data_IF_044395898632
#
_entry.id   IF_044395898632
#
_cell.length_a   1.000
_cell.length_b   1.000
_cell.length_c   1.000
_cell.angle_alpha   90.00
_cell.angle_beta   90.00
_cell.angle_gamma   90.00
#
_symmetry.space_group_name_H-M   'P 1'
#
loop_
_entity.id
_entity.type
_entity.pdbx_description
1 polymer ?
#
# COMPACT_ATOMS: atom_id res chain seq x y z
N UNK A 1 23.95 1.63 -12.84
CA UNK A 1 22.51 2.07 -13.00
C UNK A 1 21.90 3.41 -12.69
N UNK A 2 21.53 3.64 -12.85
CA UNK A 2 20.83 5.19 -12.70
C UNK A 2 20.16 4.60 -11.39
N UNK A 3 20.81 5.44 -9.96
CA UNK A 3 19.76 5.25 -9.00
C UNK A 3 18.63 6.69 -8.92
N UNK A 4 17.32 6.64 -8.87
CA UNK A 4 16.63 7.26 -8.84
C UNK A 4 15.65 8.09 -7.00
N UNK A 5 15.79 8.70 -6.73
CA UNK A 5 14.51 9.13 -5.74
C UNK A 5 12.97 8.89 -5.93
N UNK A 6 12.90 8.19 -4.52
CA UNK A 6 11.73 7.97 -4.69
C UNK A 6 10.44 9.21 -4.53
N UNK A 7 11.17 10.01 -3.77
CA UNK A 7 10.69 11.44 -3.62
C UNK A 7 10.32 12.90 -4.29
N UNK A 8 11.78 12.73 -4.82
CA UNK A 8 11.97 13.48 -5.74
C UNK A 8 11.96 13.31 -7.12
N UNK A 9 11.86 12.39 -7.30
CA UNK A 9 12.55 12.15 -9.21
C UNK A 9 13.45 11.79 -9.39
N UNK A 10 14.26 12.68 -9.36
CA UNK A 10 16.14 13.23 -9.23
C UNK A 10 16.76 11.67 -9.09
N UNK A 11 17.73 11.67 -10.25
CA UNK A 11 18.77 10.96 -9.86
C UNK A 11 19.66 11.25 -8.80
N UNK A 12 20.21 10.51 -8.17
CA UNK A 12 21.09 10.43 -6.72
C UNK A 12 21.99 9.53 -6.86
N UNK A 13 23.22 9.90 -6.53
CA UNK A 13 24.58 9.21 -6.21
C UNK A 13 24.20 8.08 -4.93
N UNK A 14 24.01 8.28 -4.14
CA UNK A 14 23.90 7.81 -2.70
C UNK A 14 22.09 7.73 -1.95
N UNK A 15 21.66 6.98 -1.66
CA UNK A 15 20.54 6.23 -1.24
C UNK A 15 20.51 5.14 -0.62
N UNK A 16 19.27 5.45 0.49
CA UNK A 16 18.96 3.79 0.45
C UNK A 16 18.07 3.61 0.48
N UNK A 17 18.10 2.15 -0.06
CA UNK A 17 17.23 1.03 -1.60
C UNK A 17 16.23 0.60 -0.47
N UNK A 18 15.22 1.01 -1.59
CA UNK A 18 13.63 0.29 -1.12
C UNK A 18 13.54 -1.09 -1.47
N UNK A 19 13.06 -1.95 -0.81
CA UNK A 19 12.77 -3.32 -0.58
C UNK A 19 12.31 -3.69 -1.82
N UNK A 20 12.44 -4.62 -2.65
CA UNK A 20 11.98 -4.99 -3.97
C UNK A 20 10.41 -5.82 -3.98
N UNK A 21 9.55 -5.25 -3.17
CA UNK A 21 8.32 -6.17 -3.08
C UNK A 21 6.97 -6.67 -4.37
N UNK A 22 6.39 -7.46 -3.91
CA UNK A 22 5.57 -8.08 -4.95
C UNK A 22 4.74 -6.24 -5.52
N UNK A 23 4.31 -5.58 -4.67
CA UNK A 23 3.92 -4.49 -5.07
C UNK A 23 5.10 -3.14 -5.92
N UNK A 24 6.33 -3.43 -5.74
CA UNK A 24 7.10 -2.23 -6.24
C UNK A 24 7.19 -3.26 -7.57
N UNK A 25 7.22 -4.45 -7.53
CA UNK A 25 7.44 -4.94 -9.45
C UNK A 25 6.55 -4.93 -10.49
N UNK A 26 4.95 -5.17 -9.78
CA UNK A 26 3.34 -4.54 -10.22
C UNK A 26 3.81 -3.21 -10.88
N UNK A 27 3.80 -2.33 -9.75
CA UNK A 27 4.16 -0.97 -10.28
C UNK A 27 5.11 -0.70 -11.54
N UNK A 28 6.42 -1.15 -10.88
CA UNK A 28 7.40 -1.03 -12.47
C UNK A 28 6.70 -1.86 -13.60
N UNK A 29 5.98 -3.08 -13.22
CA UNK A 29 5.72 -3.68 -14.28
C UNK A 29 4.15 -2.95 -15.53
N UNK A 30 3.87 -2.13 -14.38
CA UNK A 30 2.46 -1.09 -14.95
C UNK A 30 2.97 -0.05 -15.27
N UNK A 31 4.12 0.55 -15.04
CA UNK A 31 4.70 1.99 -15.18
C UNK A 31 5.69 1.31 -16.55
N UNK A 32 6.28 0.16 -16.77
CA UNK A 32 6.76 -0.29 -18.01
C UNK A 32 6.22 -0.30 -19.00
N UNK A 33 4.99 -1.16 -19.10
CA UNK A 33 3.95 -1.24 -19.96
C UNK A 33 3.54 0.22 -20.27
N UNK A 34 3.25 1.20 -19.50
CA UNK A 34 2.81 2.31 -20.02
C UNK A 34 4.29 3.42 -20.88
N UNK A 35 5.09 3.06 -20.20
CA UNK A 35 6.73 3.81 -21.06
C UNK A 35 7.29 4.74 -20.29
N UNK A 36 7.42 4.59 -19.00
CA UNK A 36 7.61 6.17 -18.19
C UNK A 36 8.58 6.17 -17.61
N UNK A 37 8.99 4.18 -17.04
CA UNK A 37 10.45 3.55 -16.54
C UNK A 37 11.28 3.16 -16.88
N UNK A 38 12.32 3.82 -17.25
CA UNK A 38 13.63 3.20 -17.40
C UNK A 38 14.05 2.26 -16.15
N UNK A 39 14.83 1.10 -16.27
CA UNK A 39 14.89 0.24 -15.10
C UNK A 39 16.02 1.04 -13.79
N UNK A 40 15.82 1.56 -13.57
CA UNK A 40 16.55 1.98 -12.50
C UNK A 40 16.21 1.93 -11.10
N UNK A 41 17.07 1.87 -9.94
CA UNK A 41 17.00 1.34 -8.94
C UNK A 41 16.23 2.66 -8.50
N UNK A 42 15.32 2.33 -7.06
CA UNK A 42 14.64 3.50 -6.32
C UNK A 42 15.29 3.44 -5.00
N UNK A 43 16.05 4.37 -4.27
CA UNK A 43 16.42 5.15 -3.45
C UNK A 43 15.29 5.87 -2.78
N UNK A 44 15.82 6.28 -1.57
CA UNK A 44 15.67 7.96 -0.74
C UNK A 44 16.60 8.57 -0.61
N UNK A 45 16.77 9.49 -1.19
CA UNK A 45 18.08 10.02 -0.75
C UNK A 45 17.72 10.52 1.01
N UNK A 46 19.02 11.04 1.33
CA UNK A 46 19.24 11.40 3.09
C UNK A 46 18.24 12.18 3.47
N UNK A 47 18.19 13.28 2.09
CA UNK A 47 17.64 14.84 2.69
C UNK A 47 16.14 14.32 2.60
N UNK A 48 15.49 13.28 2.63
CA UNK A 48 13.86 12.68 1.97
C UNK A 48 13.65 11.98 3.17
N UNK A 49 14.47 11.43 3.88
CA UNK A 49 14.53 10.02 4.82
C UNK A 49 13.50 10.43 5.51
N UNK A 50 13.60 11.59 6.39
CA UNK A 50 12.66 12.09 7.55
C UNK A 50 11.77 11.93 7.10
N UNK A 51 10.88 12.58 5.99
CA UNK A 51 9.90 12.60 5.21
C UNK A 51 8.82 11.94 4.60
N UNK A 52 10.11 10.63 4.46
CA UNK A 52 9.89 9.34 3.95
C UNK A 52 8.82 8.48 5.20
N UNK A 53 9.69 8.75 6.24
CA UNK A 53 9.60 7.58 7.66
C UNK A 53 8.46 8.27 7.68
N UNK A 54 7.40 9.64 7.92
CA UNK A 54 6.63 10.38 8.29
C UNK A 54 5.38 9.62 7.56
N UNK A 55 5.70 9.81 6.10
CA UNK A 55 4.96 8.85 5.24
C UNK A 55 4.53 7.28 5.15
N UNK A 56 5.35 6.69 5.90
CA UNK A 56 5.53 5.49 5.71
C UNK A 56 4.79 5.18 7.15
N UNK A 57 4.87 5.91 8.14
CA UNK A 57 4.18 5.43 9.32
C UNK A 57 2.60 5.78 9.01
N UNK A 58 2.48 7.49 8.39
CA UNK A 58 1.19 7.78 8.29
C UNK A 58 0.43 6.44 7.08
N UNK A 59 0.84 5.68 6.10
CA UNK A 59 0.67 4.74 5.48
C UNK A 59 0.31 3.53 6.71
N UNK A 60 1.19 3.17 7.35
CA UNK A 60 0.74 1.85 8.18
C UNK A 60 -0.73 2.16 8.66
N UNK A 61 -0.23 3.20 9.74
CA UNK A 61 -1.80 3.96 10.49
C UNK A 61 -2.76 3.98 9.30
N UNK A 62 -2.77 3.98 8.38
CA UNK A 62 -3.83 4.16 7.40
C UNK A 62 -4.62 2.52 7.06
N UNK A 63 -3.21 1.84 6.50
CA UNK A 63 -3.35 0.37 6.00
C UNK A 63 -4.04 -0.29 7.07
N UNK A 64 -3.72 -0.51 8.80
CA UNK A 64 -4.60 -0.74 9.96
C UNK A 64 -6.24 -0.49 9.83
N UNK A 65 -6.32 1.42 9.87
CA UNK A 65 -7.70 1.76 9.69
C UNK A 65 -8.65 1.24 8.65
N UNK A 66 -7.61 1.06 7.20
CA UNK A 66 -8.42 0.31 6.30
C UNK A 66 -8.89 -0.96 6.47
N UNK A 67 -8.23 -2.01 7.29
CA UNK A 67 -7.95 -3.15 7.00
C UNK A 67 -9.33 -3.12 8.14
N UNK A 68 -8.82 -2.52 9.25
CA UNK A 68 -10.17 -2.29 10.17
C UNK A 68 -11.70 -2.40 9.72
N UNK A 69 -11.58 -1.37 8.97
CA UNK A 69 -12.92 -0.86 8.38
C UNK A 69 -13.26 -1.79 7.12
N UNK A 70 -12.57 -2.51 6.46
CA UNK A 70 -12.86 -3.57 5.86
C UNK A 70 -13.13 -5.02 6.49
N UNK A 71 -12.73 -5.34 7.14
CA UNK A 71 -12.92 -6.40 8.21
C UNK A 71 -14.62 -6.20 8.74
N UNK A 72 -14.42 -4.84 9.46
CA UNK A 72 -15.83 -4.42 10.08
C UNK A 72 -17.14 -4.44 8.85
N UNK A 73 -16.63 -4.37 7.66
CA UNK A 73 -17.70 -4.06 6.35
C UNK A 73 -18.08 -5.24 6.28
N UNK A 74 -16.89 -6.09 5.62
CA UNK A 74 -16.93 -7.74 5.73
C UNK A 74 -17.65 -8.43 6.52
N UNK A 75 -17.33 -7.86 7.95
CA UNK A 75 -18.65 -9.18 8.99
C UNK A 75 -19.57 -8.35 9.46
N UNK A 76 -19.60 -7.14 8.93
CA UNK A 76 -20.60 -6.74 10.14
C UNK A 76 -22.47 -6.36 8.94
N UNK A 77 -21.89 -6.12 7.89
CA UNK A 77 -23.11 -6.44 6.67
C UNK A 77 -23.91 -7.59 6.56
N UNK A 78 -23.09 -8.66 6.78
CA UNK A 78 -23.88 -10.12 6.71
C UNK A 78 -24.20 -10.64 8.17
N UNK A 79 -23.65 -10.09 8.93
CA UNK A 79 -24.26 -10.03 10.44
C UNK A 79 -25.33 -9.11 10.68
N UNK A 80 -25.49 -8.28 11.07
CA UNK A 80 -26.34 -7.37 11.22
C UNK A 80 -28.27 -7.60 10.57
N UNK A 81 -28.06 -8.23 9.38
CA UNK A 81 -29.58 -8.87 9.20
C UNK A 81 -29.19 -10.03 9.42
N UNK A 82 -28.29 -10.63 9.77
CA UNK A 82 -28.77 -12.31 10.08
C UNK A 82 -29.36 -11.87 11.80
N UNK A 83 -29.09 -10.98 12.65
CA UNK A 83 -29.60 -10.80 14.17
C UNK A 83 -30.88 -10.28 14.04
N UNK A 84 -31.38 -9.44 13.31
CA UNK A 84 -32.28 -9.25 12.95
C UNK A 84 -33.69 -10.01 12.13
N UNK A 85 -32.85 -10.92 11.65
CA UNK A 85 -34.37 -11.98 11.22
C UNK A 85 -34.17 -12.10 10.32
N UNK A 86 -33.39 -11.41 9.44
CA UNK A 86 -33.77 -11.50 7.62
C UNK A 86 -33.27 -12.53 7.12
N UNK A 87 -34.13 -13.14 5.84
CA UNK A 87 -33.27 -14.02 5.28
C UNK A 87 -31.77 -13.97 5.09
N UNK A 88 -30.93 -15.65 4.95
CA UNK A 88 -29.66 -15.06 4.32
C UNK A 88 -29.90 -14.77 2.47
N UNK A 89 -29.26 -13.82 2.02
CA UNK A 89 -29.24 -13.96 0.61
C UNK A 89 -27.74 -13.69 0.48
N UNK A 90 -27.32 -14.78 -0.25
CA UNK A 90 -25.59 -15.17 -0.56
C UNK A 90 -25.15 -13.93 -1.21
N UNK A 91 -25.97 -13.01 -2.15
CA UNK A 91 -25.59 -12.06 -2.48
C UNK A 91 -25.01 -10.92 -1.96
N UNK A 92 -25.60 -10.57 -0.62
CA UNK A 92 -25.03 -8.97 0.13
C UNK A 92 -24.10 -9.84 1.06
N UNK A 93 -23.21 -11.34 0.66
CA UNK A 93 -22.31 -11.69 1.27
C UNK A 93 -21.07 -11.38 -0.08
N UNK A 94 -21.38 -11.99 -1.03
CA UNK A 94 -20.71 -11.38 -2.18
C UNK A 94 -20.33 -10.11 -2.16
N UNK A 95 -21.15 -9.10 -2.24
CA UNK A 95 -20.77 -7.71 -2.36
C UNK A 95 -20.40 -6.68 -0.88
N UNK A 96 -20.27 -7.39 -0.09
CA UNK A 96 -19.95 -6.99 1.41
C UNK A 96 -18.35 -7.55 1.19
N UNK A 97 -17.96 -8.41 0.95
CA UNK A 97 -16.02 -8.95 -0.04
C UNK A 97 -16.30 -8.45 -0.73
N UNK A 98 -17.11 -8.20 -1.87
CA UNK A 98 -16.20 -6.94 -2.87
C UNK A 98 -16.03 -5.43 -2.52
N UNK A 99 -16.80 -4.84 -1.66
CA UNK A 99 -16.80 -3.55 -0.88
C UNK A 99 -15.63 -3.71 0.01
N UNK A 100 -15.20 -4.74 0.67
CA UNK A 100 -14.29 -4.62 1.80
C UNK A 100 -12.80 -4.74 0.79
N UNK A 101 -13.27 -5.64 0.03
CA UNK A 101 -11.95 -5.98 -1.04
C UNK A 101 -11.79 -4.46 -1.69
N UNK A 102 -12.24 -3.65 -1.91
CA UNK A 102 -12.42 -2.76 -2.86
C UNK A 102 -11.68 -0.97 -1.89
N UNK A 103 -11.81 -1.14 -0.46
CA UNK A 103 -11.52 -0.58 0.34
C UNK A 103 -9.98 -0.76 0.63
N UNK A 104 -9.77 -2.35 0.57
CA UNK A 104 -8.14 -3.00 0.80
C UNK A 104 -7.51 -2.52 -0.37
N UNK A 105 -8.17 -2.03 -1.66
CA UNK A 105 -7.64 -1.97 -3.01
C UNK A 105 -6.90 -0.50 -2.76
N UNK A 106 -7.78 0.40 -2.60
CA UNK A 106 -7.55 1.77 -1.94
C UNK A 106 -6.00 1.90 -1.25
N UNK A 107 -6.19 1.02 -0.42
CA UNK A 107 -4.65 1.37 0.68
C UNK A 107 -3.60 0.68 0.00
N UNK A 108 -3.82 -0.50 -1.39
CA UNK A 108 -3.28 -0.64 -2.21
C UNK A 108 -2.30 0.15 -3.04
N UNK A 109 -3.08 1.41 -3.33
CA UNK A 109 -3.27 2.78 -4.03
C UNK A 109 -2.02 3.51 -3.84
N UNK A 110 -1.95 4.08 -2.10
CA UNK A 110 -1.42 4.53 -1.15
C UNK A 110 -0.43 4.15 -1.00
N UNK A 111 0.00 2.47 -1.30
CA UNK A 111 1.78 1.70 -0.91
C UNK A 111 2.42 3.04 -1.13
N UNK A 112 3.19 2.92 0.21
CA UNK A 112 4.73 2.97 0.73
C UNK A 112 5.42 2.03 1.11
N UNK A 113 6.26 1.59 -0.65
CA UNK A 113 7.56 0.48 0.04
C UNK A 113 8.43 0.39 1.69
N UNK A 114 8.75 -0.50 1.42
CA UNK A 114 9.91 -0.32 2.76
C UNK A 114 11.09 -0.45 2.11
N UNK A 115 12.00 0.14 3.20
CA UNK A 115 13.37 0.24 2.99
C UNK A 115 14.66 -1.35 3.70
N UNK A 116 15.12 -1.30 2.06
CA UNK A 116 16.02 -2.69 2.30
C UNK A 116 17.00 -3.20 3.40
N UNK A 117 17.64 -1.87 4.21
CA UNK A 117 18.14 -1.49 5.57
C UNK A 117 16.90 -1.59 6.33
N UNK A 118 16.71 -2.91 7.37
CA UNK A 118 15.77 -2.74 8.40
C UNK A 118 15.91 -1.89 9.83
N UNK A 119 15.70 -1.05 9.36
CA UNK A 119 15.91 0.30 10.30
C UNK A 119 14.64 0.92 10.36
N UNK A 120 13.74 -0.19 10.65
CA UNK A 120 12.36 0.48 11.20
C UNK A 120 12.50 -0.19 12.88
N UNK A 121 13.66 -0.52 13.32
CA UNK A 121 13.87 -0.76 14.96
C UNK A 121 14.67 0.46 15.39
N UNK A 122 13.47 0.97 15.85
CA UNK A 122 14.08 2.05 17.02
C UNK A 122 13.70 3.37 17.01
N UNK A 123 12.41 3.86 16.78
CA UNK A 123 11.90 5.24 17.63
C UNK A 123 10.40 5.28 18.13
#
# INVERSE_FOLDING_TARGET
>A
MARVCWLCEKEVADGTPLKNDVVIRFIREMKRKVGILKGNELVVCSEHLAKYAEKRKKFERNLVLYATVGVLIAIGLPVLPLVAGAPFEPMTICFSVLLGGMVLALSILNYVPALETGEEKGA
#
